data_IF_493208371496
#
_entry.id   IF_493208371496
#
_cell.length_a   1.000
_cell.length_b   1.000
_cell.length_c   1.000
_cell.angle_alpha   90.00
_cell.angle_beta   90.00
_cell.angle_gamma   90.00
#
_symmetry.space_group_name_H-M   'P 1'
#
loop_
_entity.id
_entity.type
_entity.pdbx_description
1 polymer ?
#
# COMPACT_ATOMS: atom_id res chain seq x y z
N UNK A 1 14.92 -11.45 9.16
CA UNK A 1 13.57 -12.71 9.42
C UNK A 1 13.82 -13.71 8.55
N UNK A 2 13.91 -15.07 8.43
CA UNK A 2 13.86 -16.24 7.42
C UNK A 2 12.68 -16.16 6.92
N UNK A 3 12.48 -16.37 5.67
CA UNK A 3 11.37 -16.68 5.16
C UNK A 3 9.98 -17.30 5.57
N UNK A 4 9.96 -18.65 6.43
CA UNK A 4 9.22 -19.36 7.08
C UNK A 4 8.94 -18.51 8.32
N UNK A 5 9.34 -17.77 9.14
CA UNK A 5 8.78 -16.97 10.24
C UNK A 5 7.84 -15.52 9.86
N UNK A 6 8.16 -15.40 8.27
CA UNK A 6 7.32 -14.26 7.55
C UNK A 6 5.96 -14.60 7.14
N UNK A 7 6.37 -16.03 6.94
CA UNK A 7 5.05 -16.48 5.83
C UNK A 7 3.72 -16.90 6.54
N UNK A 8 4.36 -17.51 8.21
CA UNK A 8 3.01 -17.76 9.04
C UNK A 8 2.18 -16.15 9.22
N UNK A 9 2.57 -15.43 9.90
CA UNK A 9 1.55 -14.26 10.01
C UNK A 9 1.02 -13.65 8.39
N UNK A 10 1.88 -13.63 7.31
CA UNK A 10 1.70 -13.58 5.85
C UNK A 10 0.07 -14.40 5.43
N UNK A 11 0.14 -15.45 5.68
CA UNK A 11 -0.76 -16.17 5.32
C UNK A 11 -1.99 -16.08 6.38
N UNK A 12 -1.50 -16.59 7.79
CA UNK A 12 -2.84 -16.06 9.01
C UNK A 12 -3.69 -14.66 8.21
N UNK A 13 -2.68 -13.49 8.09
CA UNK A 13 -3.46 -12.44 7.33
C UNK A 13 -4.15 -12.22 6.36
N UNK A 14 -3.65 -13.11 5.25
CA UNK A 14 -4.37 -13.32 4.04
C UNK A 14 -5.91 -14.31 3.85
N UNK A 15 -5.87 -15.24 5.30
CA UNK A 15 -6.67 -15.67 5.80
C UNK A 15 -8.00 -15.10 6.53
N UNK A 16 -7.11 -14.51 7.51
CA UNK A 16 -8.19 -13.46 7.96
C UNK A 16 -9.08 -12.45 7.33
N UNK A 17 -7.82 -11.64 6.13
CA UNK A 17 -8.87 -10.42 5.52
C UNK A 17 -9.71 -11.52 4.80
N UNK A 18 -9.33 -12.77 4.14
CA UNK A 18 -10.66 -13.48 3.38
C UNK A 18 -11.58 -13.50 4.03
N UNK A 19 -11.56 -14.40 5.14
CA UNK A 19 -12.79 -15.07 5.98
C UNK A 19 -13.40 -13.56 6.24
N UNK A 20 -12.77 -11.88 6.43
CA UNK A 20 -13.41 -10.95 7.44
C UNK A 20 -14.34 -10.45 6.05
N UNK A 21 -13.91 -10.20 5.00
CA UNK A 21 -14.38 -10.35 3.76
C UNK A 21 -15.98 -11.10 3.06
N UNK A 22 -15.53 -12.25 3.12
CA UNK A 22 -16.09 -13.30 3.31
C UNK A 22 -17.64 -13.16 4.34
N UNK A 23 -17.12 -13.08 5.58
CA UNK A 23 -17.99 -12.91 6.84
C UNK A 23 -18.94 -11.55 6.48
N UNK A 24 -18.46 -10.31 6.15
CA UNK A 24 -19.02 -9.32 5.39
C UNK A 24 -19.76 -9.36 4.73
N UNK A 25 -19.86 -10.05 3.43
CA UNK A 25 -20.39 -9.98 2.52
C UNK A 25 -21.53 -10.92 2.50
N UNK A 26 -21.71 -12.13 4.12
CA UNK A 26 -22.64 -12.93 4.34
C UNK A 26 -23.46 -12.31 5.38
N UNK A 27 -23.73 -10.78 5.52
CA UNK A 27 -23.86 -10.21 6.43
C UNK A 27 -24.74 -9.00 5.90
N UNK A 28 -24.80 -8.96 4.68
CA UNK A 28 -26.27 -7.97 3.95
C UNK A 28 -26.96 -8.64 4.07
N UNK A 29 -27.24 -9.90 4.00
CA UNK A 29 -28.73 -10.79 4.18
C UNK A 29 -29.86 -10.17 5.86
N UNK A 30 -28.26 -10.24 6.89
CA UNK A 30 -28.83 -9.72 8.21
C UNK A 30 -29.23 -8.53 8.13
N UNK A 31 -29.06 -7.38 7.10
CA UNK A 31 -28.92 -5.80 7.29
C UNK A 31 -30.63 -5.85 6.26
N UNK A 32 -31.41 -7.04 5.92
CA UNK A 32 -32.38 -6.88 5.71
C UNK A 32 -33.88 -7.00 6.18
N UNK A 33 -33.44 -7.70 7.03
CA UNK A 33 -34.34 -7.84 7.95
C UNK A 33 -34.79 -6.53 9.19
N UNK A 34 -36.39 -6.44 9.16
CA UNK A 34 -37.04 -5.40 9.57
C UNK A 34 -36.86 -4.88 10.52
N UNK A 35 -35.75 -5.70 11.98
CA UNK A 35 -35.20 -5.25 13.23
C UNK A 35 -34.09 -4.56 12.85
N UNK A 36 -33.27 -4.84 11.75
CA UNK A 36 -32.37 -3.86 11.36
C UNK A 36 -32.39 -2.49 11.10
N UNK A 37 -33.57 -1.93 9.90
CA UNK A 37 -34.02 -1.00 9.72
C UNK A 37 -34.23 -0.05 10.85
N UNK A 38 -35.09 -0.71 12.09
CA UNK A 38 -35.77 0.09 13.24
C UNK A 38 -34.91 0.20 14.18
N UNK A 39 -33.34 -0.38 14.44
CA UNK A 39 -32.32 -0.26 15.06
C UNK A 39 -31.09 0.94 14.72
N UNK A 40 -30.66 0.25 13.02
CA UNK A 40 -30.03 1.36 12.53
C UNK A 40 -30.11 2.43 12.07
N UNK A 41 -31.22 2.38 11.78
CA UNK A 41 -32.21 3.35 10.99
C UNK A 41 -32.05 2.65 9.17
N UNK A 42 -33.00 3.53 8.63
CA UNK A 42 -33.28 3.00 7.18
C UNK A 42 -32.10 3.69 6.25
N UNK A 43 -31.70 4.44 6.35
CA UNK A 43 -30.78 5.38 5.61
C UNK A 43 -29.18 4.68 5.62
N UNK A 44 -28.50 4.30 7.10
CA UNK A 44 -27.71 3.70 7.69
C UNK A 44 -27.60 2.25 7.41
N UNK A 45 -29.15 1.65 7.04
CA UNK A 45 -28.95 0.21 6.73
C UNK A 45 -28.78 -0.17 4.69
N UNK A 46 -28.94 0.98 3.90
CA UNK A 46 -28.97 1.05 2.42
C UNK A 46 -27.63 1.49 2.54
N UNK A 47 -26.52 2.29 3.14
CA UNK A 47 -25.91 2.60 3.31
C UNK A 47 -24.72 1.38 3.29
N UNK A 48 -24.75 0.75 4.00
CA UNK A 48 -24.07 -0.34 4.70
C UNK A 48 -24.62 -1.54 3.57
N UNK A 49 -25.49 -1.32 3.26
CA UNK A 49 -25.82 -2.48 1.97
C UNK A 49 -24.85 -2.26 1.09
N UNK A 50 -25.20 -0.93 0.60
CA UNK A 50 -24.17 0.00 -0.63
C UNK A 50 -22.48 -0.74 -0.28
N UNK A 51 -22.40 -0.36 1.14
CA UNK A 51 -20.80 -0.67 1.01
C UNK A 51 -20.46 -2.17 0.97
N UNK A 52 -21.57 -3.05 1.27
CA UNK A 52 -21.04 -4.57 1.04
C UNK A 52 -21.67 -5.40 0.33
N UNK A 53 -22.50 -4.43 -0.66
CA UNK A 53 -22.63 -5.03 -2.15
C UNK A 53 -21.73 -5.47 -2.91
N UNK A 54 -20.79 -5.26 -3.47
CA UNK A 54 -19.36 -5.85 -3.81
C UNK A 54 -19.19 -7.18 -3.29
N UNK A 55 -19.39 -7.24 -2.21
CA UNK A 55 -18.81 -8.51 -1.38
C UNK A 55 -20.07 -9.64 -0.89
N UNK A 56 -21.17 -8.96 -1.43
CA UNK A 56 -22.40 -10.03 -0.91
C UNK A 56 -22.16 -11.44 -1.88
N UNK A 57 -23.33 -12.42 -1.29
CA UNK A 57 -23.37 -13.46 -2.15
C UNK A 57 -24.80 -13.20 -2.93
N UNK A 58 -25.79 -12.31 -2.52
CA UNK A 58 -26.88 -12.12 -3.36
C UNK A 58 -26.98 -11.48 -4.83
N UNK A 59 -26.99 -12.60 -5.79
CA UNK A 59 -26.85 -11.74 -6.99
C UNK A 59 -27.97 -11.00 -7.10
N UNK A 60 -27.53 -9.49 -8.18
CA UNK A 60 -28.18 -8.41 -8.30
C UNK A 60 -29.46 -8.85 -9.07
N UNK A 61 -30.62 -8.09 -8.61
CA UNK A 61 -32.18 -8.02 -9.09
C UNK A 61 -32.08 -8.14 -10.83
N UNK A 62 -30.85 -7.68 -11.72
CA UNK A 62 -30.77 -8.44 -13.02
C UNK A 62 -30.19 -9.60 -12.98
N UNK A 63 -29.52 -10.17 -12.47
CA UNK A 63 -29.40 -11.64 -12.86
C UNK A 63 -30.58 -12.50 -11.85
N UNK A 64 -31.50 -12.10 -10.42
CA UNK A 64 -32.34 -12.32 -9.97
C UNK A 64 -33.78 -12.81 -11.38
N UNK A 65 -34.18 -11.71 -11.71
CA UNK A 65 -35.05 -11.06 -12.48
C UNK A 65 -35.09 -12.38 -13.96
N UNK A 66 -33.44 -12.34 -14.98
CA UNK A 66 -33.22 -12.82 -15.38
C UNK A 66 -33.19 -14.51 -15.34
N UNK A 67 -33.07 -14.80 -14.01
CA UNK A 67 -33.99 -16.14 -13.52
C UNK A 67 -35.31 -16.58 -13.35
N UNK A 68 -35.81 -15.30 -12.78
CA UNK A 68 -37.42 -15.83 -13.09
C UNK A 68 -38.33 -15.69 -13.79
N UNK A 69 -37.83 -14.70 -15.11
CA UNK A 69 -38.51 -14.47 -16.31
C UNK A 69 -38.73 -16.12 -17.06
N UNK A 70 -37.29 -16.88 -16.49
CA UNK A 70 -37.22 -18.38 -17.44
C UNK A 70 -37.80 -19.20 -16.81
N UNK A 71 -38.52 -19.05 -15.53
CA UNK A 71 -39.30 -20.37 -14.73
C UNK A 71 -40.25 -20.23 -15.34
N UNK A 72 -41.42 -19.19 -15.79
CA UNK A 72 -42.52 -18.70 -16.48
C UNK A 72 -43.06 -19.58 -18.04
N UNK A 73 -42.41 -19.70 -18.21
CA UNK A 73 -42.41 -19.75 -19.67
C UNK A 73 -41.39 -21.35 -20.57
N UNK A 74 -42.07 -22.73 -20.48
CA UNK A 74 -41.35 -23.69 -20.79
C UNK A 74 -40.84 -23.59 -22.24
N UNK A 75 -40.17 -22.94 -22.87
CA UNK A 75 -39.03 -23.42 -23.88
C UNK A 75 -37.76 -22.96 -23.32
N UNK A 76 -36.42 -23.84 -24.11
CA UNK A 76 -35.68 -23.62 -23.60
C UNK A 76 -34.40 -22.26 -23.28
N UNK A 77 -35.00 -21.68 -22.43
CA UNK A 77 -34.10 -20.61 -21.91
C UNK A 77 -32.90 -20.85 -20.80
N UNK A 78 -33.20 -22.12 -20.20
CA UNK A 78 -32.50 -23.05 -19.05
C UNK A 78 -30.85 -22.64 -19.02
N UNK A 79 -30.40 -22.62 -19.85
CA UNK A 79 -29.57 -22.29 -20.14
C UNK A 79 -28.69 -21.27 -19.61
N UNK A 80 -29.30 -19.84 -20.29
CA UNK A 80 -28.94 -18.53 -20.45
C UNK A 80 -28.96 -17.96 -18.57
N UNK A 81 -29.84 -18.12 -17.92
CA UNK A 81 -30.08 -18.14 -16.01
C UNK A 81 -29.03 -18.74 -15.33
N UNK A 82 -29.16 -19.93 -15.90
CA UNK A 82 -27.65 -20.75 -14.65
C UNK A 82 -26.26 -19.97 -15.44
N UNK A 83 -26.04 -19.92 -16.40
CA UNK A 83 -24.91 -19.27 -16.52
C UNK A 83 -24.83 -17.56 -16.42
N UNK A 84 -25.65 -16.61 -16.13
CA UNK A 84 -25.21 -15.12 -15.06
C UNK A 84 -25.22 -15.50 -13.78
N UNK A 85 -25.72 -16.75 -13.30
CA UNK A 85 -25.72 -17.29 -11.82
C UNK A 85 -23.96 -17.93 -12.47
N UNK A 86 -23.96 -18.48 -12.76
CA UNK A 86 -22.98 -19.46 -12.61
C UNK A 86 -20.99 -18.25 -12.64
N UNK A 87 -21.19 -17.29 -13.73
CA UNK A 87 -20.87 -16.23 -13.43
C UNK A 87 -20.17 -15.50 -12.38
N UNK A 88 -21.56 -15.10 -11.94
CA UNK A 88 -21.78 -14.11 -10.75
C UNK A 88 -20.56 -15.11 -9.48
N UNK A 89 -21.02 -16.12 -9.48
CA UNK A 89 -20.08 -17.01 -8.40
C UNK A 89 -19.12 -17.39 -8.81
N UNK A 90 -18.43 -17.32 -10.03
CA UNK A 90 -17.22 -17.45 -10.47
C UNK A 90 -16.06 -15.97 -9.99
N UNK A 91 -17.27 -15.04 -10.22
CA UNK A 91 -16.57 -13.97 -10.22
C UNK A 91 -15.96 -13.45 -8.34
N UNK A 92 -17.18 -14.04 -7.85
CA UNK A 92 -16.81 -13.84 -5.89
C UNK A 92 -15.90 -14.91 -5.70
N UNK A 93 -15.72 -15.91 -6.60
CA UNK A 93 -14.36 -17.52 -6.31
C UNK A 93 -13.09 -16.29 -6.40
N UNK A 94 -12.83 -16.19 -7.65
CA UNK A 94 -12.18 -15.16 -8.11
C UNK A 94 -11.27 -13.96 -7.16
N UNK A 95 -12.58 -13.35 -6.87
CA UNK A 95 -11.99 -11.89 -5.97
C UNK A 95 -11.80 -12.56 -4.71
N UNK A 96 -12.31 -13.28 -4.32
CA UNK A 96 -11.60 -13.87 -2.56
C UNK A 96 -10.54 -14.54 -2.74
N UNK A 97 -10.03 -15.28 -3.67
CA UNK A 97 -8.61 -16.19 -4.45
C UNK A 97 -7.95 -14.58 -4.43
N UNK A 98 -8.23 -13.86 -5.33
CA UNK A 98 -7.38 -12.61 -5.54
C UNK A 98 -6.95 -11.82 -4.90
N UNK A 99 -7.90 -11.75 -3.33
CA UNK A 99 -7.50 -11.23 -2.01
C UNK A 99 -6.41 -11.92 -1.51
N UNK A 100 -6.36 -13.22 -1.27
CA UNK A 100 -5.52 -14.25 -0.57
C UNK A 100 -3.86 -14.13 -1.33
N UNK A 101 -3.97 -14.00 -2.92
CA UNK A 101 -2.97 -14.15 -4.17
C UNK A 101 -2.29 -13.33 -3.68
N UNK A 102 -2.93 -11.68 -3.79
CA UNK A 102 -2.20 -10.13 -3.33
C UNK A 102 -2.01 -9.95 -2.64
N UNK A 103 -2.37 -10.51 -1.51
CA UNK A 103 -2.35 -10.21 0.26
C UNK A 103 -0.90 -10.11 0.63
N UNK A 104 -1.17 -12.09 0.52
CA UNK A 104 -0.17 -13.04 0.66
C UNK A 104 1.51 -12.56 0.97
N UNK A 105 1.84 -12.32 -0.91
CA UNK A 105 2.86 -12.30 -1.53
C UNK A 105 3.74 -10.73 -0.77
N UNK A 106 2.99 -9.58 -0.78
CA UNK A 106 3.35 -8.32 -0.12
C UNK A 106 3.09 -7.91 1.14
N UNK A 107 2.31 -8.86 1.65
CA UNK A 107 2.54 -9.05 3.25
C UNK A 107 3.98 -9.69 3.77
N UNK A 108 3.57 -10.90 2.61
CA UNK A 108 5.10 -11.43 3.06
C UNK A 108 6.89 -10.66 2.72
N UNK A 109 6.68 -9.84 1.32
CA UNK A 109 7.49 -9.05 1.56
C UNK A 109 7.81 -7.78 2.52
N UNK A 110 6.83 -7.33 2.99
CA UNK A 110 6.47 -6.14 4.11
C UNK A 110 7.32 -6.78 5.42
N UNK A 111 6.36 -7.85 5.90
CA UNK A 111 6.93 -8.39 7.23
C UNK A 111 8.48 -8.75 7.33
N UNK A 112 8.61 -9.61 5.94
CA UNK A 112 10.46 -10.04 6.16
C UNK A 112 11.32 -8.37 5.97
N UNK A 113 10.87 -7.51 5.46
CA UNK A 113 11.66 -6.14 5.00
C UNK A 113 11.70 -5.23 6.15
N UNK A 114 10.32 -5.33 6.93
CA UNK A 114 10.08 -4.50 7.66
C UNK A 114 9.59 -5.24 8.98
N UNK A 115 10.17 -6.03 9.61
CA UNK A 115 9.90 -6.57 10.52
C UNK A 115 9.79 -5.81 11.87
N UNK A 116 8.40 -6.34 12.61
CA UNK A 116 7.55 -5.52 13.90
C UNK A 116 8.43 -5.42 15.13
N UNK A 117 10.00 -4.99 14.95
CA UNK A 117 10.80 -5.15 16.05
C UNK A 117 11.53 -3.52 16.66
N UNK A 118 11.50 -3.22 17.47
CA UNK A 118 12.58 -2.17 17.93
C UNK A 118 12.07 -0.82 17.24
N UNK A 119 11.14 -0.42 17.18
CA UNK A 119 9.99 1.18 16.96
C UNK A 119 9.89 1.21 15.24
N UNK A 120 9.70 -0.39 14.79
CA UNK A 120 8.86 -0.13 12.96
C UNK A 120 7.65 -0.98 13.84
N UNK A 121 7.33 -1.00 14.60
CA UNK A 121 5.88 -1.74 14.69
C UNK A 121 4.38 -0.81 13.59
N UNK A 122 4.51 0.34 14.20
CA UNK A 122 3.73 1.59 13.53
C UNK A 122 4.11 1.72 11.93
N UNK A 123 4.94 1.21 11.65
CA UNK A 123 5.42 1.38 9.89
C UNK A 123 5.07 0.03 9.90
N UNK A 124 5.35 -1.01 10.08
CA UNK A 124 5.09 -2.00 9.57
C UNK A 124 3.57 -2.51 9.71
N UNK A 125 2.91 -1.26 10.41
CA UNK A 125 1.24 -1.92 10.79
C UNK A 125 0.48 -1.08 9.62
N UNK A 126 0.85 0.19 9.55
CA UNK A 126 0.57 1.30 8.33
C UNK A 126 1.11 0.60 7.11
N UNK A 127 2.15 -0.10 6.62
CA UNK A 127 2.34 -0.30 5.82
C UNK A 127 1.77 -1.82 5.17
N UNK A 128 1.57 -2.37 6.04
CA UNK A 128 0.20 -4.17 5.91
C UNK A 128 -0.77 -3.44 5.94
N UNK A 129 -1.11 -3.08 6.51
CA UNK A 129 -3.00 -1.99 6.78
C UNK A 129 -2.82 -1.37 4.68
N UNK A 130 -2.02 -0.52 4.38
CA UNK A 130 -2.52 0.15 3.14
C UNK A 130 -2.18 -0.77 1.98
N UNK A 131 -1.03 -1.96 2.31
CA UNK A 131 -1.09 -3.09 1.20
C UNK A 131 -3.01 -3.92 1.54
N UNK A 132 -2.96 -4.19 2.41
CA UNK A 132 -4.62 -4.52 2.41
C UNK A 132 -5.70 -4.27 1.88
N UNK A 133 -5.77 -2.76 1.41
CA UNK A 133 -6.22 -1.86 0.55
C UNK A 133 -5.88 -2.07 -1.00
N UNK A 134 -4.61 -1.84 -1.32
CA UNK A 134 -3.98 -2.69 -2.50
C UNK A 134 -4.71 -3.79 -3.04
N UNK A 135 -4.54 -5.18 -2.13
CA UNK A 135 -4.52 -6.55 -2.06
C UNK A 135 -6.44 -6.62 -2.50
N UNK A 136 -7.14 -5.79 -2.11
CA UNK A 136 -8.79 -5.50 -2.18
C UNK A 136 -8.91 -5.15 -3.15
N UNK A 137 -8.68 -3.91 -3.54
CA UNK A 137 -8.86 -3.05 -5.10
C UNK A 137 -8.35 -3.82 -6.20
N UNK A 138 -7.04 -4.59 -6.14
CA UNK A 138 -6.87 -5.11 -7.30
C UNK A 138 -7.78 -6.97 -7.35
N UNK A 139 -7.83 -7.06 -6.46
CA UNK A 139 -8.54 -8.34 -6.09
C UNK A 139 -10.28 -7.94 -6.81
N UNK A 140 -10.30 -6.63 -6.70
CA UNK A 140 -11.66 -6.11 -7.63
C UNK A 140 -11.81 -6.16 -8.95
N UNK A 141 -10.58 -5.83 -9.37
CA UNK A 141 -10.17 -5.24 -10.60
C UNK A 141 -10.56 -6.61 -11.27
N UNK A 142 -9.55 -7.51 -10.94
CA UNK A 142 -9.74 -9.06 -11.54
C UNK A 142 -11.02 -9.63 -11.84
N UNK A 143 -11.79 -9.51 -10.37
CA UNK A 143 -12.83 -10.04 -10.61
C UNK A 143 -13.99 -9.33 -11.57
N UNK A 144 -13.66 -7.81 -11.84
CA UNK A 144 -14.95 -6.94 -12.14
C UNK A 144 -15.42 -7.73 -14.02
N UNK A 145 -14.41 -8.11 -14.81
CA UNK A 145 -15.31 -8.78 -16.22
C UNK A 145 -16.01 -10.05 -15.76
N UNK A 146 -15.76 -10.71 -14.92
CA UNK A 146 -16.94 -12.15 -14.72
C UNK A 146 -18.02 -10.93 -14.06
N UNK A 147 -18.06 -9.81 -12.69
CA UNK A 147 -19.36 -9.20 -12.53
C UNK A 147 -19.86 -8.93 -13.65
N UNK A 148 -19.48 -7.88 -14.83
CA UNK A 148 -19.64 -7.17 -15.46
C UNK A 148 -20.61 -8.22 -16.53
N UNK A 149 -20.16 -9.10 -17.31
CA UNK A 149 -20.69 -9.97 -17.31
C UNK A 149 -21.74 -10.92 -17.22
N UNK A 150 -22.06 -11.09 -15.73
CA UNK A 150 -22.74 -11.88 -14.93
C UNK A 150 -24.07 -10.71 -15.16
N UNK A 151 -24.10 -9.54 -15.11
CA UNK A 151 -25.01 -8.31 -14.99
C UNK A 151 -25.72 -8.31 -16.60
N UNK A 152 -25.13 -9.30 -17.69
CA UNK A 152 -25.68 -9.01 -19.15
C UNK A 152 -25.12 -7.64 -19.84
N UNK A 153 -24.33 -6.95 -19.47
CA UNK A 153 -23.97 -5.63 -19.65
C UNK A 153 -23.00 -6.09 -20.69
N UNK A 154 -22.58 -7.34 -21.26
CA UNK A 154 -21.23 -7.61 -22.05
C UNK A 154 -20.91 -6.69 -23.26
N UNK A 155 -21.74 -5.95 -23.75
CA UNK A 155 -21.46 -5.12 -25.07
C UNK A 155 -21.58 -3.59 -25.20
N UNK A 156 -22.82 -2.76 -23.79
CA UNK A 156 -22.27 -1.48 -23.69
C UNK A 156 -21.25 -0.79 -22.84
N UNK A 157 -20.66 -0.09 -22.70
CA UNK A 157 -19.87 0.36 -22.12
C UNK A 157 -19.38 -0.33 -20.51
N UNK A 158 -17.99 -0.95 -21.28
CA UNK A 158 -17.30 -1.72 -20.32
C UNK A 158 -16.48 -1.13 -19.42
N UNK A 159 -16.04 -0.34 -19.70
CA UNK A 159 -15.24 0.42 -19.22
C UNK A 159 -15.62 1.48 -18.00
N UNK A 160 -16.54 2.32 -18.61
CA UNK A 160 -17.18 3.08 -17.38
C UNK A 160 -17.58 1.71 -16.35
N UNK A 161 -18.41 0.65 -16.66
CA UNK A 161 -18.68 -0.37 -15.36
C UNK A 161 -17.94 -0.56 -14.92
N UNK A 162 -16.80 -0.92 -15.26
CA UNK A 162 -15.33 -1.57 -14.69
C UNK A 162 -14.10 -0.21 -13.85
N UNK A 163 -14.93 1.02 -14.02
CA UNK A 163 -14.41 2.01 -12.94
C UNK A 163 -15.52 2.08 -11.98
N UNK A 164 -16.92 1.96 -12.37
CA UNK A 164 -17.51 1.92 -11.35
C UNK A 164 -17.57 0.75 -9.82
N UNK A 165 -17.12 -0.56 -10.60
CA UNK A 165 -16.89 -1.48 -9.71
C UNK A 165 -15.75 -1.47 -9.11
N UNK A 166 -14.68 -0.94 -9.82
CA UNK A 166 -13.21 -0.56 -8.45
C UNK A 166 -13.30 0.58 -7.66
N UNK A 167 -14.49 1.50 -7.75
CA UNK A 167 -15.11 2.44 -6.77
C UNK A 167 -15.75 2.13 -5.69
N UNK A 168 -16.64 0.85 -6.17
CA UNK A 168 -17.29 -0.04 -4.70
C UNK A 168 -17.02 -0.77 -3.87
N UNK A 169 -17.36 -0.78 -2.75
CA UNK A 169 -16.93 -1.54 -1.71
C UNK A 169 -15.29 -0.97 -1.30
N UNK A 170 -15.15 -0.01 -0.92
CA UNK A 170 -14.14 0.36 -0.58
C UNK A 170 -13.91 0.70 0.83
N UNK A 171 -15.25 1.01 1.74
CA UNK A 171 -14.67 1.57 2.75
C UNK A 171 -14.99 -0.17 3.92
N UNK A 172 -15.40 -0.97 3.49
CA UNK A 172 -15.49 -2.18 4.32
C UNK A 172 -13.80 -2.63 4.46
N UNK A 173 -12.75 -2.50 2.81
CA UNK A 173 -11.59 -2.60 2.94
C UNK A 173 -10.77 -1.99 3.92
N UNK A 174 -10.88 -0.75 4.12
CA UNK A 174 -10.44 0.02 5.27
C UNK A 174 -10.19 -0.67 6.26
N UNK A 175 -11.35 -0.35 7.01
CA UNK A 175 -12.19 -1.34 8.27
C UNK A 175 -11.04 -2.92 8.54
N UNK A 176 -11.53 -3.37 7.55
CA UNK A 176 -11.33 -5.52 7.35
C UNK A 176 -9.33 -5.22 7.02
N UNK A 177 -8.86 -4.50 6.52
CA UNK A 177 -7.59 -4.39 6.31
C UNK A 177 -6.87 -3.83 7.22
N UNK A 178 -7.22 -3.01 8.09
CA UNK A 178 -6.79 -2.51 9.37
C UNK A 178 -6.66 -3.40 10.65
N UNK A 179 -8.13 -4.59 10.69
CA UNK A 179 -8.12 -5.43 11.79
C UNK A 179 -7.01 -6.64 11.25
N UNK A 180 -6.97 -6.66 9.80
CA UNK A 180 -6.09 -7.93 9.39
C UNK A 180 -4.58 -7.53 9.42
N UNK A 181 -4.44 -5.62 9.35
CA UNK A 181 -3.11 -5.29 9.62
C UNK A 181 -2.33 -5.86 11.10
N UNK A 182 -2.79 -5.00 12.35
CA UNK A 182 -3.10 -5.48 13.77
C UNK A 182 -2.61 -6.66 13.85
N UNK A 183 -3.56 -7.92 13.28
CA UNK A 183 -3.29 -8.94 13.67
C UNK A 183 -2.22 -10.00 12.71
N UNK A 184 -2.17 -9.42 12.16
CA UNK A 184 -0.75 -9.92 10.90
C UNK A 184 0.80 -9.26 11.53
N UNK A 185 0.32 -8.57 12.15
CA UNK A 185 2.07 -7.44 12.42
C UNK A 185 2.16 -8.29 14.31
N UNK A 186 1.10 -8.24 14.62
CA UNK A 186 1.21 -9.02 16.22
C UNK A 186 1.60 -10.52 15.88
N UNK A 187 1.42 -11.09 15.28
CA UNK A 187 1.70 -12.28 14.79
C UNK A 187 2.93 -12.26 14.44
N UNK A 188 3.75 -11.42 13.37
CA UNK A 188 5.13 -11.11 12.92
C UNK A 188 5.95 -11.18 14.37
N UNK A 189 4.88 -10.00 15.17
CA UNK A 189 5.98 -9.69 16.48
C UNK A 189 6.30 -10.89 17.36
N UNK A 190 5.62 -11.76 17.35
CA UNK A 190 5.42 -13.11 18.16
C UNK A 190 6.62 -13.76 17.54
N UNK A 191 6.32 -14.11 16.34
CA UNK A 191 6.99 -15.19 15.67
C UNK A 191 8.31 -14.20 14.77
N UNK A 192 9.20 -13.21 15.44
CA UNK A 192 9.86 -12.14 15.31
C UNK A 192 10.71 -12.64 17.02
N UNK A 193 9.92 -12.80 18.11
CA UNK A 193 10.68 -12.61 19.01
C UNK A 193 12.06 -13.36 19.11
N UNK A 194 13.04 -13.69 19.78
CA UNK A 194 14.50 -14.08 19.92
C UNK A 194 15.15 -13.77 18.56
N UNK A 195 14.70 -13.04 17.01
CA UNK A 195 15.39 -12.36 15.92
C UNK A 195 16.68 -12.10 16.92
N UNK A 196 18.06 -11.82 16.94
CA UNK A 196 19.00 -10.88 16.92
C UNK A 196 18.66 -9.74 16.44
N UNK A 197 19.82 -8.46 17.03
CA UNK A 197 19.85 -7.63 16.22
C UNK A 197 19.85 -7.15 14.58
N UNK A 198 18.90 -6.61 14.39
CA UNK A 198 18.45 -6.68 12.78
C UNK A 198 19.74 -5.25 12.32
N UNK A 199 20.36 -6.17 10.94
CA UNK A 199 20.99 -4.89 10.23
C UNK A 199 20.49 -3.92 9.85
N UNK A 200 20.94 -2.66 9.95
CA UNK A 200 20.55 -1.84 9.82
C UNK A 200 21.55 -1.49 8.79
N UNK A 201 20.85 -0.88 7.19
CA UNK A 201 21.83 -0.71 6.19
C UNK A 201 22.12 1.22 6.17
N UNK A 202 23.00 1.87 6.76
CA UNK A 202 23.78 3.12 7.27
C UNK A 202 23.58 3.78 5.75
N UNK A 203 22.27 4.68 5.37
CA UNK A 203 22.05 4.93 4.10
C UNK A 203 22.74 6.49 4.30
N UNK A 204 23.49 7.42 3.83
CA UNK A 204 23.72 8.47 4.00
C UNK A 204 22.46 9.64 3.93
N UNK A 205 22.44 10.60 4.55
CA UNK A 205 21.17 11.43 4.59
C UNK A 205 21.04 12.16 3.05
N UNK A 206 21.89 12.63 2.87
CA UNK A 206 21.53 13.41 1.55
C UNK A 206 21.35 12.55 0.23
N UNK A 207 21.67 11.16 -0.13
CA UNK A 207 21.15 10.13 -0.92
C UNK A 207 19.95 10.22 -0.49
N UNK A 208 19.45 10.05 0.59
CA UNK A 208 17.95 9.48 1.26
C UNK A 208 17.49 10.46 0.60
N UNK A 209 17.53 11.62 0.87
CA UNK A 209 16.79 12.60 0.48
C UNK A 209 16.29 13.20 -1.27
N UNK A 210 17.53 13.00 -1.70
CA UNK A 210 17.53 12.64 -3.21
C UNK A 210 16.26 11.95 -3.47
N UNK A 211 16.70 11.11 -3.00
CA UNK A 211 16.05 9.59 -3.63
C UNK A 211 14.55 10.16 -3.64
N UNK A 212 14.26 10.25 -1.82
CA UNK A 212 13.07 10.85 -1.53
C UNK A 212 12.49 11.92 -2.57
N UNK A 213 12.72 13.06 -2.91
CA UNK A 213 12.54 14.20 -3.74
C UNK A 213 12.34 13.13 -5.59
N UNK A 214 13.13 12.62 -5.79
CA UNK A 214 12.87 12.06 -7.15
C UNK A 214 11.78 10.98 -7.25
N UNK A 215 11.10 10.07 -5.88
CA UNK A 215 10.17 9.87 -6.27
C UNK A 215 8.75 10.33 -6.01
N UNK A 216 9.04 11.21 -5.16
CA UNK A 216 8.37 12.26 -4.24
C UNK A 216 7.67 13.16 -5.89
N UNK A 217 8.39 13.96 -7.01
CA UNK A 217 8.27 14.62 -8.11
C UNK A 217 7.59 13.91 -8.97
N UNK A 218 7.45 12.58 -8.97
CA UNK A 218 6.45 11.81 -9.83
C UNK A 218 5.19 12.13 -9.51
N UNK A 219 4.69 11.91 -7.98
CA UNK A 219 3.47 11.75 -7.16
C UNK A 219 2.99 13.24 -7.32
N UNK A 220 3.78 14.20 -7.12
CA UNK A 220 3.37 15.83 -7.60
C UNK A 220 3.02 15.91 -9.19
N UNK A 221 3.84 15.36 -9.91
CA UNK A 221 3.46 15.51 -11.25
C UNK A 221 2.02 15.01 -12.02
N UNK A 222 1.58 14.09 -11.54
CA UNK A 222 -0.02 13.38 -11.06
C UNK A 222 -0.28 14.30 -10.47
N UNK A 223 -0.20 14.95 -8.95
CA UNK A 223 -1.29 15.94 -8.39
C UNK A 223 -1.32 17.28 -8.73
N UNK A 224 -0.57 17.66 -9.72
CA UNK A 224 -0.52 18.92 -10.00
C UNK A 224 -0.79 18.75 -11.27
N UNK A 225 0.12 18.60 -12.36
CA UNK A 225 -0.44 18.59 -13.71
C UNK A 225 -1.87 17.51 -13.90
N UNK A 226 -1.57 16.45 -14.25
CA UNK A 226 -2.50 15.57 -14.70
C UNK A 226 -4.05 15.79 -13.83
N UNK A 227 -4.03 16.18 -12.02
CA UNK A 227 -5.22 16.43 -11.66
C UNK A 227 -5.46 17.52 -12.02
N UNK A 228 -5.17 19.09 -12.84
CA UNK A 228 -5.66 20.02 -13.17
C UNK A 228 -6.85 19.84 -13.90
N UNK A 229 -7.78 20.34 -13.69
CA UNK A 229 -9.32 19.79 -13.96
C UNK A 229 -9.05 20.08 -15.27
N UNK A 230 -8.65 21.30 -16.18
CA UNK A 230 -8.37 21.33 -17.47
C UNK A 230 -8.06 19.90 -18.02
N UNK A 231 -6.85 19.42 -17.49
CA UNK A 231 -5.66 18.27 -17.89
C UNK A 231 -6.75 16.97 -17.88
N UNK A 232 -7.25 17.32 -16.66
CA UNK A 232 -8.10 15.67 -16.38
C UNK A 232 -9.70 15.95 -17.60
N UNK A 233 -10.26 16.98 -17.70
CA UNK A 233 -11.09 16.59 -18.97
C UNK A 233 -10.84 16.28 -20.33
N UNK A 234 -9.79 16.88 -20.52
CA UNK A 234 -8.82 16.84 -22.23
C UNK A 234 -8.36 15.14 -21.77
N UNK A 235 -7.98 14.69 -20.59
CA UNK A 235 -7.74 12.96 -20.36
C UNK A 235 -9.25 12.49 -20.79
N UNK A 236 -10.44 12.63 -20.27
CA UNK A 236 -11.72 12.00 -20.14
C UNK A 236 -12.53 12.23 -21.94
N UNK A 237 -12.60 13.19 -21.92
CA UNK A 237 -12.48 13.70 -23.86
C UNK A 237 -11.47 13.18 -24.88
N UNK A 238 -10.72 13.07 -24.89
CA UNK A 238 -9.38 12.54 -25.89
C UNK A 238 -10.00 11.39 -26.75
N UNK A 239 -10.66 10.37 -26.04
CA UNK A 239 -11.36 9.32 -26.40
C UNK A 239 -12.51 9.10 -26.22
N UNK A 240 -12.84 9.76 -27.74
CA UNK A 240 -14.63 9.51 -28.26
C UNK A 240 -15.04 8.85 -29.40
N UNK A 241 -14.05 7.53 -28.74
CA UNK A 241 -14.58 6.79 -29.98
C UNK A 241 -16.24 6.18 -30.09
N UNK A 242 -16.69 4.79 -30.88
CA UNK A 242 -17.60 4.25 -30.99
C UNK A 242 -17.38 2.68 -30.61
N UNK A 243 -17.64 1.55 -29.58
CA UNK A 243 -17.71 0.39 -29.49
C UNK A 243 -16.82 0.43 -27.85
N UNK A 244 -16.62 -1.57 -27.78
CA UNK A 244 -16.66 -1.74 -26.12
C UNK A 244 -15.76 -0.73 -25.22
N UNK A 245 -14.78 -0.10 -25.87
CA UNK A 245 -13.84 0.22 -24.82
C UNK A 245 -13.52 2.22 -25.52
N UNK A 246 -15.14 2.32 -26.10
CA UNK A 246 -14.88 3.36 -26.70
C UNK A 246 -14.80 5.00 -25.74
N UNK A 247 -15.13 4.53 -23.81
CA UNK A 247 -15.03 5.49 -23.21
C UNK A 247 -13.99 5.32 -22.26
N UNK A 248 -12.55 5.59 -22.02
CA UNK A 248 -11.64 5.02 -21.09
C UNK A 248 -11.62 6.23 -20.14
N UNK A 249 -11.93 7.07 -20.60
CA UNK A 249 -11.85 8.33 -19.49
C UNK A 249 -12.24 8.32 -18.21
N UNK A 250 -13.21 7.29 -17.64
CA UNK A 250 -13.35 7.23 -16.60
C UNK A 250 -12.45 6.54 -15.55
N UNK A 251 -12.02 5.14 -16.76
CA UNK A 251 -11.08 4.60 -16.23
C UNK A 251 -9.72 5.12 -15.85
N UNK A 252 -9.34 6.10 -17.26
CA UNK A 252 -7.72 6.69 -17.03
C UNK A 252 -8.43 7.56 -15.37
N UNK A 253 -9.18 8.39 -15.35
CA UNK A 253 -9.84 9.21 -14.57
C UNK A 253 -9.24 8.30 -12.94
N UNK A 254 -9.83 7.50 -12.55
CA UNK A 254 -9.52 6.12 -11.95
C UNK A 254 -8.39 5.85 -11.39
N UNK A 255 -7.17 5.77 -12.58
CA UNK A 255 -5.88 5.26 -12.42
C UNK A 255 -4.76 6.23 -12.61
N UNK A 256 -4.85 7.38 -12.78
CA UNK A 256 -4.26 8.06 -13.04
C UNK A 256 -4.28 9.54 -12.40
N UNK A 257 -5.66 9.99 -11.80
CA UNK A 257 -5.38 10.81 -11.02
C UNK A 257 -5.79 10.78 -9.44
N UNK A 258 -4.62 11.28 -9.38
CA UNK A 258 -4.65 11.09 -6.80
C UNK A 258 -5.46 12.24 -6.37
N UNK A 259 -6.41 13.00 -7.50
CA UNK A 259 -7.09 13.86 -7.09
C UNK A 259 -7.73 15.05 -8.22
N UNK A 260 -8.11 15.80 -7.56
CA UNK A 260 -8.64 16.84 -8.80
C UNK A 260 -8.67 18.31 -7.90
N UNK A 261 -8.02 19.38 -9.25
CA UNK A 261 -8.33 20.48 -8.69
C UNK A 261 -8.28 21.73 -9.94
N UNK A 262 -9.15 22.32 -9.69
CA UNK A 262 -9.24 23.68 -10.33
C UNK A 262 -9.10 24.95 -9.78
N UNK A 263 -9.00 26.33 -10.90
CA UNK A 263 -8.03 27.63 -10.08
C UNK A 263 -9.75 27.91 -8.94
N UNK A 264 -9.02 29.51 -8.31
CA UNK A 264 -10.07 29.71 -7.69
C UNK A 264 -11.46 30.29 -8.35
N UNK A 265 -12.22 29.98 -9.06
CA UNK A 265 -13.45 30.07 -9.13
C UNK A 265 -14.53 29.75 -8.42
N UNK A 266 -15.00 31.48 -7.96
CA UNK A 266 -16.13 30.90 -7.14
C UNK A 266 -15.97 30.77 -5.90
N UNK A 267 -14.55 30.12 -4.70
CA UNK A 267 -14.48 29.96 -3.72
C UNK A 267 -13.86 31.26 -3.52
N UNK A 268 -13.80 31.21 -2.22
CA UNK A 268 -12.82 32.24 -1.28
C UNK A 268 -11.87 31.59 -1.29
N UNK A 269 -10.34 32.65 -1.69
CA UNK A 269 -9.27 32.44 -1.56
C UNK A 269 -8.27 31.70 -0.95
N UNK A 270 -9.02 31.74 0.44
CA UNK A 270 -8.25 31.18 1.98
C UNK A 270 -9.06 30.08 1.94
N UNK A 271 -10.33 29.27 1.56
CA UNK A 271 -10.79 27.93 1.78
C UNK A 271 -10.28 27.23 0.58
N UNK A 272 -9.78 27.62 -0.97
CA UNK A 272 -8.87 27.19 -2.09
C UNK A 272 -7.95 26.88 -1.21
N UNK A 273 -6.89 27.72 -0.67
CA UNK A 273 -5.54 27.73 -0.13
C UNK A 273 -6.03 26.50 0.76
N UNK A 274 -6.43 26.31 1.35
CA UNK A 274 -6.79 25.46 2.95
C UNK A 274 -6.83 23.77 2.52
N UNK A 275 -7.49 23.94 0.93
CA UNK A 275 -7.49 22.58 -0.06
C UNK A 275 -6.34 22.62 -0.58
N UNK A 276 -5.71 23.40 -0.88
CA UNK A 276 -4.12 23.12 -1.56
C UNK A 276 -3.23 22.53 -0.23
N UNK A 277 -3.60 23.21 1.15
CA UNK A 277 -2.65 22.72 2.07
C UNK A 277 -2.68 21.18 2.38
N UNK A 278 -3.89 20.63 2.10
CA UNK A 278 -3.65 19.36 2.36
C UNK A 278 -3.32 18.84 1.36
N UNK A 279 -3.12 18.87 0.26
CA UNK A 279 -2.11 18.37 -0.39
C UNK A 279 -1.00 17.96 -1.00
N UNK A 280 -0.33 19.44 -0.45
CA UNK A 280 1.42 19.95 -0.02
C UNK A 280 1.76 18.54 1.40
N UNK A 281 0.49 18.54 1.91
CA UNK A 281 1.00 17.95 3.27
C UNK A 281 0.90 16.41 3.28
N UNK A 282 0.17 16.30 1.88
CA UNK A 282 0.17 14.62 1.37
C UNK A 282 1.74 14.33 0.94
N UNK A 283 1.97 15.15 -0.06
CA UNK A 283 3.33 15.21 -0.97
C UNK A 283 4.57 15.40 0.63
N UNK A 284 4.17 16.49 1.80
CA UNK A 284 4.95 16.07 2.69
C UNK A 284 5.26 15.00 3.22
N UNK A 285 4.11 14.27 3.60
CA UNK A 285 3.86 13.17 4.29
C UNK A 285 4.47 11.80 3.46
N UNK A 286 4.30 11.91 2.26
CA UNK A 286 4.97 10.67 1.40
C UNK A 286 6.42 11.17 1.25
N UNK A 287 6.94 11.94 1.12
CA UNK A 287 8.12 12.62 1.12
C UNK A 287 8.64 12.19 2.18
N UNK A 288 8.34 11.92 3.51
CA UNK A 288 8.87 11.78 4.85
C UNK A 288 8.99 10.35 5.00
N UNK A 289 7.83 9.71 4.09
CA UNK A 289 7.75 8.28 3.91
C UNK A 289 8.98 7.64 3.28
N UNK A 290 8.69 8.26 2.15
CA UNK A 290 10.02 7.59 1.31
C UNK A 290 11.42 8.00 2.01
N UNK A 291 11.88 9.13 2.39
CA UNK A 291 13.23 9.61 3.47
C UNK A 291 13.73 8.43 4.25
N UNK A 292 12.00 7.86 5.08
CA UNK A 292 12.51 7.08 6.14
C UNK A 292 12.59 5.78 6.05
N UNK A 293 12.11 5.36 4.49
CA UNK A 293 11.80 3.79 3.68
C UNK A 293 13.36 3.11 3.73
N UNK A 294 14.33 3.89 3.47
CA UNK A 294 15.55 2.91 3.46
C UNK A 294 16.23 2.54 4.06
N UNK A 295 15.85 3.16 5.64
CA UNK A 295 16.46 3.04 7.02
C UNK A 295 15.69 2.51 7.73
N UNK A 296 14.20 2.29 7.44
CA UNK A 296 13.44 1.23 8.25
C UNK A 296 13.51 -0.08 7.63
N UNK A 297 13.62 -0.19 6.44
CA UNK A 297 14.17 -1.19 5.96
C UNK A 297 15.24 -2.16 6.05
N UNK A 298 14.99 -3.77 5.86
CA UNK A 298 16.71 -4.47 6.33
C UNK A 298 17.77 -4.82 5.22
N UNK A 299 16.72 -4.39 4.08
CA UNK A 299 17.66 -4.04 2.78
C UNK A 299 16.78 -3.35 1.75
N UNK A 300 17.56 -2.35 1.52
CA UNK A 300 16.79 -1.17 0.11
C UNK A 300 16.58 -1.97 -0.94
N UNK A 301 15.56 -2.81 -1.54
CA UNK A 301 15.63 -3.43 -3.18
C UNK A 301 14.58 -2.73 -3.74
N UNK A 302 14.91 -2.65 -5.10
CA UNK A 302 13.81 -2.40 -5.85
C UNK A 302 11.95 -2.47 -5.49
N UNK A 303 12.10 -3.87 -5.49
CA UNK A 303 10.57 -4.06 -5.22
C UNK A 303 9.72 -4.04 -3.71
N UNK A 304 11.23 -4.04 -2.73
CA UNK A 304 10.54 -3.22 -1.23
C UNK A 304 10.47 -1.88 -1.15
N UNK A 305 11.02 -0.98 -2.10
CA UNK A 305 10.78 0.42 -2.42
C UNK A 305 9.46 0.58 -2.82
N UNK A 306 9.13 -0.23 -4.09
CA UNK A 306 8.41 0.24 -5.37
C UNK A 306 6.91 -0.10 -3.86
N UNK A 307 6.95 -1.54 -3.45
CA UNK A 307 5.89 -1.78 -2.96
C UNK A 307 5.49 -0.83 -1.27
N UNK A 308 7.33 -0.23 -1.12
CA UNK A 308 7.07 1.18 0.30
C UNK A 308 6.01 1.80 -0.65
N UNK A 309 6.57 2.71 -1.56
CA UNK A 309 6.42 3.89 -1.80
C UNK A 309 4.88 3.68 -2.26
N UNK A 310 4.38 2.77 -2.57
CA UNK A 310 2.66 2.26 -2.73
C UNK A 310 1.96 2.65 -1.51
N UNK A 311 2.73 1.94 -0.58
CA UNK A 311 1.97 2.06 0.80
C UNK A 311 2.13 3.45 1.21
N UNK A 312 3.23 3.98 1.46
CA UNK A 312 3.93 5.38 1.42
C UNK A 312 2.55 6.78 0.38
N UNK A 313 2.19 6.23 -0.28
CA UNK A 313 1.38 7.49 -1.24
C UNK A 313 -0.42 6.90 -0.82
N UNK A 314 -0.56 5.06 -0.22
CA UNK A 314 -1.77 5.07 0.08
C UNK A 314 -2.06 5.77 1.27
N UNK A 315 -1.21 5.78 2.13
CA UNK A 315 -1.34 6.08 3.59
C UNK A 315 -1.38 8.05 3.71
N UNK A 316 -0.85 8.56 2.26
CA UNK A 316 -1.02 9.93 2.36
C UNK A 316 -2.10 10.60 1.81
N UNK A 317 -2.74 9.80 0.86
CA UNK A 317 -4.07 10.03 0.45
C UNK A 317 -5.15 9.32 1.61
N UNK A 318 -5.30 8.74 2.08
CA UNK A 318 -6.11 8.50 3.11
C UNK A 318 -6.01 9.93 4.58
N UNK A 319 -5.01 10.07 4.74
CA UNK A 319 -4.15 11.27 5.71
C UNK A 319 -5.18 12.76 5.10
N UNK A 320 -4.88 12.80 3.92
CA UNK A 320 -5.89 14.10 3.47
C UNK A 320 -7.14 13.63 3.21
N UNK A 321 -7.52 12.61 3.05
CA UNK A 321 -8.98 12.59 2.99
C UNK A 321 -9.37 12.40 4.17
N UNK A 322 -8.84 11.86 5.16
CA UNK A 322 -9.34 12.57 6.94
C UNK A 322 -9.03 13.96 7.06
N UNK A 323 -8.23 14.55 6.35
CA UNK A 323 -8.04 16.26 6.70
C UNK A 323 -8.84 17.23 6.04
N UNK A 324 -10.07 16.52 4.98
CA UNK A 324 -10.69 17.20 4.58
C UNK A 324 -11.67 16.90 4.89
N UNK A 325 -12.27 15.54 5.51
CA UNK A 325 -13.15 15.49 6.14
C UNK A 325 -13.79 16.54 7.62
N UNK A 326 -12.67 16.48 8.20
CA UNK A 326 -12.42 17.02 9.25
C UNK A 326 -12.46 18.88 8.60
N UNK A 327 -12.45 19.22 8.01
CA UNK A 327 -12.30 20.69 7.58
C UNK A 327 -13.70 20.82 6.76
N UNK A 328 -14.35 20.20 6.06
CA UNK A 328 -15.99 20.35 5.93
C UNK A 328 -16.87 19.96 6.74
N UNK A 329 -16.52 20.09 8.28
CA UNK A 329 -16.98 20.03 9.52
C UNK A 329 -18.00 20.63 9.99
N UNK A 330 -19.30 20.81 9.30
CA UNK A 330 -20.24 21.37 10.22
C UNK A 330 -21.80 19.96 11.11
N UNK A 331 -21.19 19.03 10.37
CA UNK A 331 -22.27 18.04 10.76
C UNK A 331 -21.68 16.58 11.62
N UNK A 332 -21.23 16.77 12.90
CA UNK A 332 -20.38 16.05 13.32
C UNK A 332 -21.41 14.46 13.90
N UNK A 333 -22.83 14.46 12.96
CA UNK A 333 -22.79 12.85 12.46
C UNK A 333 -22.18 11.76 11.32
N UNK A 334 -21.29 11.19 11.79
CA UNK A 334 -20.19 10.29 11.34
C UNK A 334 -21.57 10.35 10.04
N UNK A 335 -21.98 10.63 9.20
CA UNK A 335 -22.67 10.69 8.25
C UNK A 335 -21.84 9.82 6.79
N UNK A 336 -22.41 8.55 7.30
CA UNK A 336 -21.01 7.45 6.12
C UNK A 336 -21.28 8.39 4.78
N UNK A 337 -21.46 8.97 4.66
CA UNK A 337 -22.03 10.17 3.27
C UNK A 337 -20.14 10.40 2.52
N UNK A 338 -20.15 10.96 3.70
CA UNK A 338 -18.42 11.22 3.85
C UNK A 338 -17.54 10.29 3.72
N UNK A 339 -17.75 9.18 4.60
CA UNK A 339 -16.90 8.10 4.11
C UNK A 339 -17.37 7.38 2.49
N UNK A 340 -18.08 7.93 2.22
CA UNK A 340 -17.83 7.59 0.76
C UNK A 340 -16.93 7.40 0.11
N UNK A 341 -16.08 8.43 0.32
CA UNK A 341 -14.57 8.85 -0.46
C UNK A 341 -13.37 8.17 -0.10
N UNK A 342 -13.46 7.17 1.07
CA UNK A 342 -12.29 6.74 2.14
C UNK A 342 -11.67 5.66 1.21
N UNK A 343 -10.50 5.41 0.61
CA UNK A 343 -9.48 4.47 -0.46
C UNK A 343 -10.05 4.70 -2.04
N UNK A 344 -11.01 5.87 -2.25
CA UNK A 344 -10.91 6.72 -3.35
C UNK A 344 -9.66 6.42 -4.50
N UNK A 345 -8.36 7.07 -4.47
CA UNK A 345 -7.36 7.16 -5.04
C UNK A 345 -6.50 5.93 -5.09
N UNK A 346 -6.60 4.78 -4.37
CA UNK A 346 -5.38 3.69 -4.15
C UNK A 346 -5.23 3.04 -5.77
N UNK A 347 -6.15 2.93 -7.07
CA UNK A 347 -5.44 2.64 -8.62
C UNK A 347 -4.80 3.64 -8.67
N UNK A 348 -4.54 4.91 -8.30
CA UNK A 348 -3.63 5.84 -8.55
C UNK A 348 -2.44 6.13 -7.92
N UNK A 349 -2.89 5.33 -6.70
CA UNK A 349 -1.41 5.48 -6.00
C UNK A 349 -0.91 4.20 -6.15
N UNK A 350 -1.54 3.07 -6.88
CA UNK A 350 -0.53 1.60 -7.15
C UNK A 350 0.14 2.52 -8.25
N UNK A 351 -0.32 3.40 -9.80
CA UNK A 351 0.44 3.69 -10.87
C UNK A 351 1.53 4.84 -10.43
N UNK A 352 0.98 5.47 -9.61
CA UNK A 352 1.94 6.42 -9.55
C UNK A 352 3.78 6.08 -8.43
N UNK A 353 2.51 5.22 -7.53
CA UNK A 353 3.59 4.32 -6.26
C UNK A 353 4.53 3.91 -6.63
N UNK A 354 4.32 2.31 -7.85
CA UNK A 354 5.23 1.91 -8.33
C UNK A 354 6.76 2.78 -9.13
N UNK A 355 6.31 3.85 -9.94
CA UNK A 355 7.13 4.06 -10.52
C UNK A 355 7.89 5.68 -9.80
N UNK A 356 7.17 5.53 -8.53
CA UNK A 356 8.11 6.66 -7.42
C UNK A 356 9.03 5.75 -6.85
N UNK A 357 8.53 4.55 -6.60
CA UNK A 357 9.39 3.73 -5.78
C UNK A 357 10.64 2.92 -6.66
N UNK A 358 10.86 3.03 -7.71
CA UNK A 358 11.18 2.39 -8.69
C UNK A 358 12.81 3.75 -9.19
N UNK A 359 11.81 4.81 -9.37
CA UNK A 359 12.73 5.97 -9.38
C UNK A 359 13.77 6.50 -7.96
N UNK A 360 12.60 5.99 -6.64
CA UNK A 360 14.34 6.34 -5.76
C UNK A 360 14.74 5.17 -5.56
N UNK A 361 14.53 4.27 -5.90
CA UNK A 361 15.69 2.93 -5.61
C UNK A 361 16.90 2.86 -6.48
N UNK A 362 16.62 3.58 -7.97
CA UNK A 362 17.55 3.84 -9.15
C UNK A 362 18.69 4.89 -8.24
N UNK A 363 18.07 6.43 -7.81
CA UNK A 363 18.61 7.56 -7.67
C UNK A 363 19.38 7.35 -6.32
N UNK A 364 18.87 6.08 -5.24
CA UNK A 364 19.60 5.92 -4.38
C UNK A 364 21.02 5.01 -4.34
N UNK A 365 20.43 4.54 -5.49
CA UNK A 365 21.89 3.20 -5.72
C UNK A 365 22.88 4.26 -6.28
N UNK A 366 22.47 5.27 -7.58
CA UNK A 366 23.46 6.11 -8.05
C UNK A 366 24.01 7.28 -7.23
N UNK A 367 23.50 7.52 -6.31
CA UNK A 367 23.71 8.62 -5.50
C UNK A 367 25.16 7.63 -4.11
N UNK A 368 24.51 6.37 -3.51
CA UNK A 368 26.03 5.79 -3.07
C UNK A 368 26.67 5.05 -3.38
N UNK A 369 26.19 5.28 -5.00
CA UNK A 369 28.14 4.86 -6.03
C UNK A 369 29.01 6.21 -5.84
N UNK A 370 28.26 7.02 -6.13
CA UNK A 370 29.08 8.29 -6.43
C UNK A 370 29.98 8.56 -5.05
N UNK A 371 29.04 8.62 -3.90
CA UNK A 371 29.77 8.76 -2.85
C UNK A 371 30.99 7.89 -2.55
N UNK A 372 30.53 6.32 -2.98
CA UNK A 372 32.11 5.87 -2.69
C UNK A 372 33.03 5.92 -3.62
N UNK A 373 32.74 5.95 -5.14
CA UNK A 373 34.14 6.76 -5.78
C UNK A 373 34.31 8.08 -5.52
N UNK A 374 34.27 8.65 -4.85
CA UNK A 374 34.74 10.13 -4.21
C UNK A 374 35.52 9.83 -3.18
N UNK A 375 35.36 9.03 -2.39
CA UNK A 375 35.74 8.76 -1.70
C UNK A 375 37.32 7.90 -1.91
N UNK A 376 37.38 7.03 -3.00
CA UNK A 376 38.25 6.36 -3.46
C UNK A 376 39.22 7.39 -4.06
N UNK A 377 38.65 8.33 -4.85
CA UNK A 377 39.51 9.50 -5.90
C UNK A 377 40.17 10.89 -4.98
N UNK A 378 39.62 10.70 -3.45
CA UNK A 378 40.68 11.76 -2.83
C UNK A 378 41.90 11.23 -2.46
N UNK A 379 43.12 11.25 -3.09
CA UNK A 379 44.34 10.96 -2.37
C UNK A 379 44.83 11.66 -1.45
N UNK A 380 45.35 10.45 -0.79
CA UNK A 380 45.60 11.46 0.61
C UNK A 380 46.49 12.28 0.80
N UNK A 381 45.92 13.35 1.32
CA UNK A 381 46.48 14.90 0.90
C UNK A 381 46.78 15.26 2.38
N UNK A 382 47.10 14.91 3.02
CA UNK A 382 48.11 14.92 4.35
C UNK A 382 48.84 13.60 4.83
N UNK A 383 49.95 13.66 4.47
CA UNK A 383 51.21 13.58 4.93
C UNK A 383 52.40 13.25 4.43
N UNK A 384 52.73 14.56 3.89
CA UNK A 384 54.01 14.92 2.77
C UNK A 384 54.37 16.47 3.48
N UNK A 385 54.38 17.15 4.33
CA UNK A 385 53.80 18.06 4.72
C UNK A 385 54.98 18.02 6.30
N UNK A 386 55.60 17.37 6.53
CA UNK A 386 56.22 16.88 7.72
C UNK A 386 57.33 15.66 7.72
N UNK A 387 58.01 15.82 6.34
CA UNK A 387 58.98 15.04 5.93
C UNK A 387 60.07 16.33 5.38
N UNK A 388 60.49 17.45 5.86
CA UNK A 388 61.80 18.17 5.43
C UNK A 388 61.75 18.47 6.88
N UNK A 389 62.60 17.95 7.58
CA UNK A 389 63.80 18.05 8.43
C UNK A 389 63.33 16.85 9.82
N UNK A 390 64.46 15.98 9.45
CA UNK A 390 65.34 15.18 10.30
C UNK A 390 65.88 14.01 9.35
N UNK A 391 67.50 14.73 9.38
CA UNK A 391 68.70 13.28 8.87
C UNK A 391 69.00 12.16 9.99
N UNK A 392 69.60 11.22 9.76
CA UNK A 392 69.37 10.04 10.92
C UNK A 392 70.09 9.96 11.96
N UNK A 393 69.83 9.45 12.82
CA UNK A 393 70.59 8.94 13.83
C UNK A 393 70.62 7.33 14.27
N UNK A 394 70.93 6.64 13.67
CA UNK A 394 71.40 5.36 14.05
C UNK A 394 72.60 5.97 15.21
N UNK A 395 72.82 4.67 16.40
CA UNK A 395 72.71 3.53 16.58
C UNK A 395 72.18 2.90 17.69
N UNK A 396 71.79 1.52 17.91
CA UNK A 396 72.76 0.58 18.65
C UNK A 396 71.34 -0.33 18.81
N UNK A 397 71.57 -1.73 18.74
CA UNK A 397 71.05 -3.08 18.90
C UNK A 397 70.96 -3.35 20.59
N UNK A 398 70.29 -4.29 20.73
CA UNK A 398 69.66 -4.62 22.11
C UNK A 398 70.64 -5.30 23.10
N UNK A 399 69.95 -5.62 24.51
CA UNK A 399 70.80 -6.75 25.68
C UNK A 399 69.27 -7.23 25.22
N UNK A 400 69.75 -8.63 25.52
CA UNK A 400 68.84 -9.83 26.05
C UNK A 400 67.91 -10.21 26.55
N UNK A 401 66.53 -10.63 27.15
CA UNK A 401 65.75 -11.01 27.95
C UNK A 401 66.56 -11.74 28.64
N UNK A 402 66.61 -11.37 29.87
CA UNK A 402 66.59 -12.02 31.33
C UNK A 402 65.97 -13.39 31.52
N UNK A 403 66.81 -14.09 31.62
CA UNK A 403 66.04 -15.89 31.71
C UNK A 403 65.45 -16.28 33.29
N UNK A 404 65.41 -14.97 34.14
CA UNK A 404 65.39 -15.39 35.47
C UNK A 404 63.93 -15.34 35.71
N UNK A 405 62.65 -15.89 35.11
CA UNK A 405 61.19 -16.05 35.35
C UNK A 405 60.79 -17.42 34.94
N UNK A 406 61.84 -18.47 35.04
CA UNK A 406 61.27 -19.86 35.63
C UNK A 406 61.97 -20.37 36.27
N UNK A 407 60.93 -19.92 37.27
CA UNK A 407 61.13 -21.21 38.33
C UNK A 407 60.13 -20.27 39.71
N UNK A 408 58.65 -20.28 39.13
CA UNK A 408 57.26 -20.93 40.14
C UNK A 408 56.57 -21.86 39.94
N UNK A 409 56.76 -23.48 40.21
CA UNK A 409 56.25 -24.29 41.28
C UNK A 409 54.53 -23.70 41.04
N UNK A 410 53.86 -24.99 40.87
CA UNK A 410 54.13 -26.28 41.01
C UNK A 410 53.63 -26.22 42.37
N UNK A 411 52.46 -25.56 42.64
CA UNK A 411 51.54 -26.61 43.88
C UNK A 411 50.18 -25.99 43.83
N UNK A 412 49.25 -26.78 43.14
CA UNK A 412 47.72 -27.40 43.49
C UNK A 412 47.41 -28.36 43.01
N UNK A 413 47.99 -29.41 43.52
CA UNK A 413 46.89 -30.52 44.10
C UNK A 413 45.32 -30.02 44.41
N UNK A 414 44.45 -30.73 44.49
CA UNK A 414 43.49 -31.49 44.99
C UNK A 414 42.85 -31.10 46.39
N UNK A 415 41.65 -30.61 45.86
CA UNK A 415 40.47 -31.19 47.05
C UNK A 415 39.10 -30.40 47.01
N UNK A 416 38.18 -32.04 46.38
CA UNK A 416 37.44 -32.20 47.02
C UNK A 416 35.99 -31.10 46.48
N UNK A 417 34.78 -31.22 45.98
CA UNK A 417 33.36 -31.38 46.24
C UNK A 417 32.25 -31.82 44.91
#
# INVERSE_FOLDING_TARGET
MTYRRAAIPAVVGGLLLTVLLWWAGASESALRLRGSTDVLGAQTAAELERWLAPWSYDPPGSARIGAELSAGTGYPALSGSSRYLALYETALQIRFAAVFAFFVPGALLLVRRLPPVRGRMTAALLAVWAWGLVAGTLAVTVSAPWLIAAQGHGSYRFLPQLAGVISSGRQILVATALVTGVATVLMARVTAKGAGPLPREVVPAHAARLAATAGTALIALSLVILSYQSVAASIQTAFSGGGLLSEPGDLLRQWLLLGAWSGPAGTSLGDWLLYRAVDVLLLAAVWWALRLLPGLLTRATVPALAIGAVCATVLGLLTSQLLRMLLEGTNLRWDLYLAADFGGGVPAALTWGLPAGVATAVTLRTAVARTATRETTEPAKSTSREAVLHRPHRPARPPDPDPRHADQAHDQDDRTA
#
